data_IF_553644689964
#
_entry.id   IF_553644689964
#
_cell.length_a   1.000
_cell.length_b   1.000
_cell.length_c   1.000
_cell.angle_alpha   90.00
_cell.angle_beta   90.00
_cell.angle_gamma   90.00
#
_symmetry.space_group_name_H-M   'P 1'
#
loop_
_entity.id
_entity.type
_entity.pdbx_description
1 polymer ?
#
# COMPACT_ATOMS: atom_id res chain seq x y z
N UNK A 1 -8.14 5.74 28.01
CA UNK A 1 -8.77 5.66 29.62
C UNK A 1 -7.09 6.13 29.87
N UNK A 2 -6.97 7.51 30.62
CA UNK A 2 -5.53 7.49 31.29
C UNK A 2 -5.60 6.62 32.28
N UNK A 3 -4.49 5.65 32.49
CA UNK A 3 -3.49 5.14 33.42
C UNK A 3 -3.31 5.70 34.41
N UNK A 4 -3.04 5.54 35.53
CA UNK A 4 -2.95 6.50 36.72
C UNK A 4 -1.30 5.84 37.18
N UNK A 5 -0.26 5.88 37.38
CA UNK A 5 0.91 5.73 38.45
C UNK A 5 0.85 6.31 39.88
N UNK A 6 1.04 5.21 40.94
CA UNK A 6 0.58 6.01 42.60
C UNK A 6 2.21 5.55 42.70
N UNK A 7 3.12 6.95 42.69
CA UNK A 7 4.61 6.95 43.07
C UNK A 7 4.41 7.85 44.55
N UNK A 8 4.96 7.87 45.66
CA UNK A 8 5.08 8.57 46.84
C UNK A 8 3.80 9.25 46.63
N UNK A 9 2.38 8.50 47.08
CA UNK A 9 1.19 8.93 47.37
C UNK A 9 0.74 9.57 47.00
N UNK A 10 1.02 10.42 45.50
CA UNK A 10 0.24 11.10 44.84
C UNK A 10 0.27 10.19 43.56
N UNK A 11 -1.21 10.27 43.04
CA UNK A 11 -1.83 10.20 41.82
C UNK A 11 -1.06 10.90 40.84
N UNK A 12 -0.02 10.44 40.35
CA UNK A 12 0.47 10.81 38.72
C UNK A 12 -0.25 10.20 37.77
N UNK A 13 -1.49 10.89 36.53
CA UNK A 13 -1.43 10.76 35.23
C UNK A 13 0.00 10.14 34.77
N UNK A 14 -0.21 8.95 34.33
CA UNK A 14 0.76 8.76 33.38
C UNK A 14 0.28 9.70 32.54
N UNK A 15 1.56 10.36 31.65
CA UNK A 15 1.50 10.77 30.30
C UNK A 15 1.80 9.44 29.42
N UNK A 16 1.19 9.44 28.75
CA UNK A 16 0.98 8.59 27.53
C UNK A 16 2.39 8.96 26.64
N UNK A 17 3.05 7.86 26.56
CA UNK A 17 4.34 7.84 26.30
C UNK A 17 4.58 8.79 25.11
N UNK A 18 4.94 10.26 25.71
CA UNK A 18 5.58 10.94 24.54
C UNK A 18 7.09 11.04 24.60
N UNK A 19 7.52 12.20 23.73
CA UNK A 19 9.03 12.51 23.86
C UNK A 19 9.36 13.31 24.88
N UNK A 20 10.26 12.70 25.96
CA UNK A 20 10.85 13.81 27.26
C UNK A 20 10.67 15.23 26.70
N UNK A 21 10.73 16.17 27.65
CA UNK A 21 10.95 17.33 27.37
C UNK A 21 12.46 17.51 27.20
N UNK A 22 12.24 18.67 26.09
CA UNK A 22 13.50 18.79 25.23
C UNK A 22 13.95 18.14 24.15
N UNK A 23 13.35 16.77 24.00
CA UNK A 23 13.35 16.21 22.52
C UNK A 23 12.35 16.60 21.58
N UNK A 24 13.10 16.62 20.34
CA UNK A 24 12.26 16.77 19.06
C UNK A 24 12.48 16.35 18.13
N UNK A 25 12.14 16.85 16.63
CA UNK A 25 12.53 15.97 15.74
C UNK A 25 14.58 16.31 15.35
N UNK A 26 14.99 17.43 15.44
CA UNK A 26 15.99 17.45 14.98
C UNK A 26 16.93 16.78 16.39
N UNK A 27 16.82 17.12 17.38
CA UNK A 27 17.39 16.30 18.61
C UNK A 27 17.88 15.14 17.92
N UNK A 28 16.50 14.03 17.84
CA UNK A 28 16.56 12.71 17.08
C UNK A 28 17.20 12.28 16.32
N UNK A 29 17.58 13.45 15.03
CA UNK A 29 18.03 13.08 14.19
C UNK A 29 19.54 13.29 13.96
N UNK A 30 20.15 14.05 15.22
CA UNK A 30 21.49 14.56 15.65
C UNK A 30 21.97 13.19 16.41
N UNK A 31 21.35 12.54 17.25
CA UNK A 31 21.64 11.12 17.95
C UNK A 31 21.33 10.06 17.67
N UNK A 32 20.61 9.99 15.90
CA UNK A 32 20.93 8.91 14.89
C UNK A 32 22.30 8.89 14.04
N UNK A 33 22.53 10.26 13.91
CA UNK A 33 23.65 10.33 13.25
C UNK A 33 25.20 9.95 13.80
N UNK A 34 24.90 10.60 15.55
CA UNK A 34 26.27 10.23 16.08
C UNK A 34 26.45 9.03 16.74
N UNK A 35 25.07 8.06 16.86
CA UNK A 35 25.09 7.10 17.74
C UNK A 35 24.99 5.48 16.85
N UNK A 36 24.54 5.53 15.92
CA UNK A 36 24.43 4.62 15.40
C UNK A 36 22.86 3.72 15.76
N UNK A 37 22.20 4.10 16.58
CA UNK A 37 21.04 3.56 17.11
C UNK A 37 19.65 2.91 16.02
N UNK A 38 20.30 3.13 14.47
CA UNK A 38 19.19 2.96 14.12
C UNK A 38 19.45 0.89 13.71
N UNK A 39 18.32 0.12 13.60
CA UNK A 39 18.79 -1.22 13.81
C UNK A 39 19.08 -1.65 12.01
N UNK A 40 19.18 -0.86 11.54
CA UNK A 40 20.12 -0.87 9.74
C UNK A 40 20.81 0.11 9.46
N UNK A 41 21.90 -0.35 9.22
CA UNK A 41 22.68 0.93 8.57
C UNK A 41 22.31 1.67 7.34
N UNK A 42 21.81 2.75 7.70
CA UNK A 42 21.36 3.48 6.51
C UNK A 42 22.23 5.36 6.01
N UNK A 43 22.33 5.65 5.19
CA UNK A 43 22.70 7.22 4.57
C UNK A 43 21.93 8.20 5.05
N UNK A 44 21.77 8.93 6.20
CA UNK A 44 21.08 10.05 5.94
C UNK A 44 21.67 10.84 5.46
N UNK A 45 20.63 12.04 4.26
CA UNK A 45 20.82 12.14 3.01
C UNK A 45 19.86 13.46 3.43
N UNK A 46 18.85 14.11 3.67
CA UNK A 46 18.04 15.11 4.27
C UNK A 46 17.69 14.70 5.68
N UNK A 47 16.34 16.03 5.92
CA UNK A 47 15.75 16.05 7.03
C UNK A 47 14.40 16.25 5.94
N UNK A 48 13.45 16.37 6.67
CA UNK A 48 11.95 16.68 6.07
C UNK A 48 11.04 17.20 6.76
N UNK A 49 10.36 18.27 6.73
CA UNK A 49 8.98 18.16 7.85
C UNK A 49 7.99 19.04 7.12
N UNK A 50 6.74 18.69 7.42
CA UNK A 50 5.46 19.05 7.15
C UNK A 50 4.90 20.51 7.77
N UNK A 51 3.66 21.04 7.09
CA UNK A 51 3.61 22.23 7.98
C UNK A 51 2.09 21.68 9.02
N UNK A 52 1.97 20.05 8.97
CA UNK A 52 0.64 19.50 10.30
C UNK A 52 2.15 19.01 11.46
N UNK A 53 3.31 18.99 11.22
CA UNK A 53 4.14 18.57 11.96
C UNK A 53 4.50 17.57 11.98
N UNK A 54 4.46 16.50 11.05
CA UNK A 54 4.89 15.46 10.74
C UNK A 54 6.51 16.05 10.43
N UNK A 55 7.64 14.78 10.56
CA UNK A 55 9.02 14.94 9.80
C UNK A 55 9.66 13.80 10.32
N UNK A 56 10.94 14.07 9.68
CA UNK A 56 11.66 13.26 10.17
C UNK A 56 13.08 13.39 9.32
N UNK A 57 13.38 11.85 8.46
CA UNK A 57 15.11 11.87 8.24
C UNK A 57 14.51 11.53 6.19
N UNK A 58 15.70 11.85 5.13
CA UNK A 58 15.57 10.84 4.11
C UNK A 58 16.95 10.43 4.31
N UNK A 59 17.01 8.61 3.77
CA UNK A 59 18.12 8.12 4.13
C UNK A 59 18.32 7.32 2.36
N UNK A 60 19.21 6.63 2.88
CA UNK A 60 19.74 5.48 1.84
C UNK A 60 19.66 4.25 2.07
N UNK A 61 19.22 2.67 2.07
CA UNK A 61 19.69 1.86 2.69
C UNK A 61 21.12 1.27 1.68
N UNK A 62 21.54 -0.05 1.58
CA UNK A 62 22.78 -0.43 1.08
C UNK A 62 22.93 -0.88 -0.64
N UNK A 63 21.25 -0.77 -0.77
CA UNK A 63 20.94 -0.77 -2.08
C UNK A 63 20.74 0.25 -3.28
N UNK A 64 20.97 1.07 -2.06
CA UNK A 64 20.66 2.76 -2.41
C UNK A 64 19.14 3.00 -3.00
N UNK A 65 18.01 2.39 -2.23
CA UNK A 65 16.71 2.67 -2.30
C UNK A 65 16.43 3.65 -1.25
N UNK A 66 15.44 4.63 -1.40
CA UNK A 66 15.17 5.76 -0.66
C UNK A 66 14.56 5.20 0.77
N UNK A 67 14.70 6.04 1.91
CA UNK A 67 14.30 5.56 3.28
C UNK A 67 13.57 6.74 3.78
N UNK A 68 12.18 6.78 3.54
CA UNK A 68 11.63 7.59 4.42
C UNK A 68 11.55 7.33 6.11
N UNK A 69 12.00 8.32 6.60
CA UNK A 69 12.07 7.89 8.10
C UNK A 69 10.86 8.99 8.86
N UNK A 70 9.87 8.35 9.45
CA UNK A 70 8.89 9.29 10.14
C UNK A 70 8.99 9.29 11.98
N UNK A 71 9.64 10.06 12.33
CA UNK A 71 9.48 10.58 13.90
C UNK A 71 8.25 10.81 14.37
N UNK A 72 7.63 10.05 15.43
CA UNK A 72 6.44 10.72 15.94
C UNK A 72 6.48 9.86 17.92
N UNK A 73 6.14 11.36 18.16
CA UNK A 73 6.22 11.85 19.88
C UNK A 73 5.52 10.20 20.28
N UNK A 74 4.41 9.57 19.41
CA UNK A 74 3.39 8.47 20.02
C UNK A 74 3.14 8.15 18.57
N UNK A 75 2.03 6.75 18.71
CA UNK A 75 1.42 6.99 17.44
C UNK A 75 0.99 7.58 16.49
N UNK A 76 1.70 7.70 15.50
CA UNK A 76 1.30 8.88 14.35
C UNK A 76 -0.20 8.66 14.03
N UNK A 77 -0.46 10.03 13.89
CA UNK A 77 -1.70 10.02 13.19
C UNK A 77 -1.77 9.79 11.65
N UNK A 78 -3.09 9.88 11.20
CA UNK A 78 -2.93 8.67 9.54
C UNK A 78 -2.55 9.99 8.66
N UNK A 79 -2.20 11.34 9.00
CA UNK A 79 -2.31 12.56 8.37
C UNK A 79 -0.40 12.45 8.21
N UNK A 80 0.34 12.04 9.25
CA UNK A 80 1.59 12.01 9.02
C UNK A 80 2.22 11.21 8.24
N UNK A 81 1.61 9.76 8.79
CA UNK A 81 2.00 8.61 7.67
C UNK A 81 1.95 8.84 6.45
N UNK A 82 0.26 9.39 5.94
CA UNK A 82 0.08 9.98 4.68
C UNK A 82 1.44 10.74 3.70
N UNK A 83 1.76 11.78 4.75
CA UNK A 83 2.71 12.90 4.25
C UNK A 83 3.96 12.68 3.86
N UNK A 84 4.52 11.05 5.49
CA UNK A 84 5.64 10.10 4.80
C UNK A 84 5.64 9.45 3.52
N UNK A 85 4.87 8.87 3.61
CA UNK A 85 4.44 8.16 2.48
C UNK A 85 4.03 8.79 1.09
N UNK A 86 3.61 9.85 1.08
CA UNK A 86 3.88 10.86 -0.02
C UNK A 86 5.11 11.05 -0.53
N UNK A 87 6.18 11.56 0.69
CA UNK A 87 7.33 11.44 0.18
C UNK A 87 7.99 10.31 0.03
N UNK A 88 8.23 9.27 0.44
CA UNK A 88 8.68 7.86 -0.63
C UNK A 88 8.23 8.17 -1.47
N UNK A 89 6.90 7.97 -2.30
CA UNK A 89 6.54 7.89 -3.19
C UNK A 89 6.54 8.54 -4.48
N UNK A 90 6.70 9.89 -3.87
CA UNK A 90 6.84 11.17 -4.75
C UNK A 90 8.29 10.98 -5.28
N UNK A 91 9.32 10.45 -4.64
CA UNK A 91 10.77 10.32 -4.43
C UNK A 91 11.02 9.02 -5.74
N UNK A 92 10.15 8.16 -5.48
CA UNK A 92 10.22 6.67 -6.75
C UNK A 92 11.07 7.05 -7.80
N UNK A 93 11.34 8.13 -8.53
CA UNK A 93 11.78 8.25 -9.79
C UNK A 93 12.47 9.78 -9.85
N UNK A 94 12.94 10.12 -8.55
CA UNK A 94 14.17 10.98 -8.44
C UNK A 94 15.02 10.76 -8.72
N UNK A 95 16.17 11.44 -9.58
CA UNK A 95 17.25 10.94 -10.34
C UNK A 95 18.28 11.10 -9.52
N UNK A 96 19.75 10.88 -9.83
CA UNK A 96 20.24 11.22 -9.00
C UNK A 96 20.78 12.27 -8.89
N UNK A 97 20.99 13.65 -10.21
CA UNK A 97 21.23 14.39 -9.72
C UNK A 97 20.07 15.06 -9.10
N UNK A 98 19.40 14.71 -8.75
CA UNK A 98 18.66 15.18 -7.51
C UNK A 98 18.79 15.13 -5.83
N UNK A 99 18.67 13.31 -5.83
CA UNK A 99 18.90 13.20 -4.74
C UNK A 99 20.26 13.46 -4.19
N UNK A 100 21.79 13.82 -5.43
CA UNK A 100 22.94 14.84 -5.26
C UNK A 100 23.07 15.73 -4.67
N UNK A 101 21.63 16.49 -4.81
CA UNK A 101 21.56 17.87 -4.86
C UNK A 101 21.29 18.30 -3.58
N UNK A 102 20.31 17.21 -3.21
CA UNK A 102 19.53 17.00 -1.48
C UNK A 102 20.28 16.74 -1.19
N UNK A 103 21.11 15.53 -1.09
CA UNK A 103 22.42 15.24 -0.11
C UNK A 103 23.66 16.78 0.15
N UNK A 104 23.65 17.04 -0.96
CA UNK A 104 24.26 18.80 -0.84
C UNK A 104 24.01 19.66 0.25
N UNK A 105 22.73 19.35 -0.19
CA UNK A 105 21.93 20.91 0.60
C UNK A 105 22.45 20.11 2.07
N UNK A 106 21.66 19.27 2.54
CA UNK A 106 22.01 18.58 3.80
C UNK A 106 23.39 18.80 4.28
N UNK A 107 24.49 18.03 4.02
CA UNK A 107 25.25 17.86 4.22
C UNK A 107 26.29 19.28 4.22
N UNK A 108 25.79 20.19 3.48
CA UNK A 108 26.60 21.57 3.91
C UNK A 108 25.39 22.22 4.94
N UNK A 109 24.55 22.19 5.23
CA UNK A 109 24.21 22.97 6.75
C UNK A 109 24.74 22.21 7.50
N UNK A 110 25.19 20.91 7.67
CA UNK A 110 25.98 20.20 8.71
C UNK A 110 27.21 20.41 8.73
N UNK A 111 27.82 21.36 7.66
CA UNK A 111 29.45 22.15 7.39
C UNK A 111 30.16 20.85 7.09
N UNK A 112 29.69 20.12 5.96
CA UNK A 112 30.12 18.78 5.56
C UNK A 112 30.21 19.07 4.00
N UNK A 113 31.38 18.37 3.02
CA UNK A 113 31.57 19.30 1.95
C UNK A 113 31.43 17.74 0.93
N UNK A 114 30.03 17.16 0.16
CA UNK A 114 30.12 16.31 -0.41
C UNK A 114 29.86 16.65 -2.28
N UNK A 115 30.74 15.99 -2.75
CA UNK A 115 30.85 16.20 -4.04
C UNK A 115 29.58 15.04 -5.05
N UNK A 116 30.10 14.20 -4.23
CA UNK A 116 29.42 12.87 -5.05
C UNK A 116 29.30 11.78 -4.20
N UNK A 117 27.38 11.70 -4.72
CA UNK A 117 26.57 11.41 -3.30
C UNK A 117 27.11 9.34 -3.57
N UNK A 118 27.30 9.06 -5.26
CA UNK A 118 27.99 7.49 -4.95
C UNK A 118 28.78 6.93 -4.47
N UNK A 119 29.92 8.24 -4.29
CA UNK A 119 31.01 7.69 -3.82
C UNK A 119 31.29 7.54 -2.33
N UNK A 120 30.02 8.73 -1.88
CA UNK A 120 29.73 8.40 -0.52
C UNK A 120 29.02 7.18 0.00
N UNK A 121 27.95 6.96 -1.23
CA UNK A 121 27.24 5.65 -0.76
C UNK A 121 28.37 4.25 -0.84
N UNK A 122 28.86 4.50 -1.72
CA UNK A 122 30.05 3.29 -1.76
C UNK A 122 30.72 3.37 -0.60
N UNK A 123 31.87 4.48 -0.16
CA UNK A 123 32.17 4.65 1.16
C UNK A 123 32.00 3.96 2.35
N UNK A 124 30.35 4.30 2.39
CA UNK A 124 29.76 4.09 3.65
C UNK A 124 29.59 2.62 3.59
N UNK A 125 29.27 2.09 2.97
CA UNK A 125 28.31 0.62 2.08
C UNK A 125 29.39 -0.50 2.63
N UNK A 126 30.86 -0.32 2.06
CA UNK A 126 31.83 -0.67 1.79
C UNK A 126 31.74 -1.92 0.46
N UNK A 127 31.75 -0.90 -0.65
CA UNK A 127 30.91 -1.55 -1.90
C UNK A 127 32.34 -1.95 -2.33
N UNK A 128 32.35 -3.50 -3.26
CA UNK A 128 32.75 -3.58 -4.23
C UNK A 128 32.45 -3.34 -6.15
N UNK A 129 33.46 -2.69 -6.36
CA UNK A 129 33.53 -2.20 -7.82
C UNK A 129 32.58 -2.90 -8.94
N UNK A 130 32.08 -4.62 -8.15
CA UNK A 130 31.62 -5.17 -9.31
C UNK A 130 30.22 -5.30 -8.95
N UNK A 131 29.46 -4.77 -7.95
CA UNK A 131 28.27 -4.85 -7.34
C UNK A 131 27.79 -3.34 -7.97
N UNK A 132 28.15 -2.76 -8.61
CA UNK A 132 27.40 -1.27 -8.89
C UNK A 132 25.92 -1.36 -8.59
N UNK A 133 25.23 -0.71 -8.26
CA UNK A 133 23.55 -0.31 -8.14
C UNK A 133 23.29 0.11 -9.63
N UNK A 134 22.69 -1.22 -9.98
CA UNK A 134 21.97 -0.88 -11.74
C UNK A 134 20.77 0.32 -12.17
N UNK A 135 20.66 1.03 -10.96
CA UNK A 135 19.53 2.11 -10.96
C UNK A 135 19.08 2.28 -9.41
N UNK A 136 19.70 3.42 -9.34
CA UNK A 136 19.45 4.25 -8.03
C UNK A 136 18.37 4.44 -8.07
N UNK A 137 17.50 4.35 -6.58
CA UNK A 137 16.52 4.39 -6.00
C UNK A 137 14.99 4.11 -6.91
N UNK A 138 15.09 2.83 -6.95
CA UNK A 138 14.19 2.01 -7.31
C UNK A 138 12.98 1.22 -6.47
N UNK A 139 13.81 0.95 -5.62
CA UNK A 139 12.66 0.35 -4.56
C UNK A 139 12.10 1.48 -3.09
N UNK A 140 11.04 2.10 -2.55
CA UNK A 140 10.87 2.64 -1.61
C UNK A 140 10.82 1.99 -0.41
N UNK A 141 11.23 2.77 0.71
CA UNK A 141 10.92 1.86 2.02
C UNK A 141 10.55 3.42 3.30
N UNK A 142 9.46 2.70 4.16
CA UNK A 142 9.24 3.58 4.67
C UNK A 142 9.05 3.10 6.68
N UNK A 143 9.88 4.38 6.97
CA UNK A 143 10.44 3.83 8.40
C UNK A 143 9.31 4.62 9.56
N UNK A 144 8.71 3.89 10.39
CA UNK A 144 7.89 4.73 11.44
C UNK A 144 8.55 4.61 12.64
N UNK A 145 9.29 5.39 13.45
CA UNK A 145 9.81 5.42 14.91
C UNK A 145 8.58 6.70 15.65
N UNK A 146 8.22 5.68 16.27
CA UNK A 146 7.29 6.40 17.77
C UNK A 146 7.43 5.70 18.97
N UNK A 147 7.10 6.18 19.77
CA UNK A 147 7.28 5.50 21.79
C UNK A 147 6.67 4.60 21.74
N UNK A 148 5.17 4.76 21.06
CA UNK A 148 4.22 3.51 21.01
C UNK A 148 3.38 3.36 19.74
N UNK A 149 2.77 2.55 19.65
CA UNK A 149 1.37 2.53 18.53
C UNK A 149 0.26 2.25 18.79
N UNK A 150 -1.18 2.47 18.28
CA UNK A 150 -2.27 1.67 18.48
C UNK A 150 -2.41 0.38 17.69
N UNK A 151 -3.58 -0.09 17.97
CA UNK A 151 -3.48 -1.60 17.64
C UNK A 151 -4.38 -1.22 16.03
N UNK A 152 -4.80 -0.11 15.80
CA UNK A 152 -5.57 0.42 14.58
C UNK A 152 -4.40 1.03 13.58
N UNK A 153 -3.50 1.52 14.09
CA UNK A 153 -2.76 1.85 13.49
C UNK A 153 -1.64 0.85 12.98
N UNK A 154 -1.31 -0.29 13.41
CA UNK A 154 -0.40 -1.04 13.26
C UNK A 154 -1.05 -2.21 12.01
N UNK A 155 -2.90 -2.29 12.39
CA UNK A 155 -3.44 -2.76 11.61
C UNK A 155 -3.70 -2.04 10.52
N UNK A 156 -3.39 -0.66 9.60
CA UNK A 156 -3.63 -0.28 8.60
C UNK A 156 -2.31 -0.13 8.06
N UNK A 157 -1.16 -0.06 9.08
CA UNK A 157 0.33 -0.28 8.52
C UNK A 157 1.01 -1.42 7.76
N UNK A 158 0.18 -2.90 7.94
CA UNK A 158 0.13 -4.14 7.70
C UNK A 158 -0.28 -4.24 6.67
N UNK A 159 -0.93 -3.26 5.70
CA UNK A 159 -1.60 -3.38 4.65
C UNK A 159 -0.45 -2.55 3.67
N UNK A 160 -0.45 -1.28 4.38
CA UNK A 160 0.20 -0.48 3.51
C UNK A 160 1.93 -1.28 3.10
N UNK A 161 2.27 -2.09 3.96
CA UNK A 161 3.54 -2.80 3.29
C UNK A 161 3.05 -3.65 2.17
N UNK A 162 2.25 -3.48 1.88
CA UNK A 162 1.57 -4.37 0.58
C UNK A 162 2.15 -3.41 -1.17
N UNK A 163 2.58 -1.81 -0.68
CA UNK A 163 2.16 -0.95 -1.51
C UNK A 163 3.54 -0.36 -1.41
N UNK A 164 4.31 0.03 0.09
CA UNK A 164 5.60 0.24 0.31
C UNK A 164 6.15 -0.36 1.35
N UNK A 165 7.40 -0.76 1.74
CA UNK A 165 7.92 -1.66 2.36
C UNK A 165 8.08 -0.80 3.50
N UNK A 166 7.00 -1.43 4.66
CA UNK A 166 6.88 0.19 6.03
C UNK A 166 7.48 -0.75 7.18
N UNK A 167 8.28 -0.68 8.02
CA UNK A 167 8.75 -0.93 9.03
C UNK A 167 8.56 0.23 10.21
N UNK A 168 7.91 -0.38 11.20
CA UNK A 168 7.59 0.13 12.20
C UNK A 168 8.69 -0.13 13.79
N UNK A 169 8.98 1.24 14.09
CA UNK A 169 10.10 0.86 15.34
C UNK A 169 9.77 1.92 16.66
N UNK A 170 9.82 0.79 17.65
CA UNK A 170 9.33 1.72 18.72
C UNK A 170 11.06 2.50 19.78
N UNK A 171 10.77 3.31 19.68
CA UNK A 171 11.65 4.20 20.34
C UNK A 171 11.22 4.34 21.80
N UNK A 172 12.36 3.51 22.32
CA UNK A 172 12.54 3.91 24.38
C UNK A 172 13.36 5.00 24.37
N UNK A 173 13.18 5.45 25.85
CA UNK A 173 14.01 6.61 26.20
C UNK A 173 14.20 5.85 27.67
N UNK A 174 15.44 5.68 28.62
CA UNK A 174 16.25 5.30 29.20
C UNK A 174 17.16 6.29 29.80
N UNK A 175 16.71 6.92 31.05
CA UNK A 175 17.40 7.67 31.84
C UNK A 175 18.73 7.33 32.96
N UNK A 176 19.61 7.47 32.35
CA UNK A 176 20.44 6.84 33.31
C UNK A 176 20.80 8.07 34.77
N UNK A 177 21.31 7.41 35.63
CA UNK A 177 21.99 7.97 36.95
C UNK A 177 23.19 9.35 36.98
N UNK A 178 23.66 9.27 36.12
CA UNK A 178 24.17 10.42 35.31
C UNK A 178 23.75 11.71 34.91
N UNK A 179 21.65 11.49 34.90
CA UNK A 179 21.19 12.19 33.97
C UNK A 179 21.42 12.32 32.16
N UNK A 180 21.98 11.45 31.57
CA UNK A 180 22.59 11.26 30.39
C UNK A 180 21.03 10.31 29.75
N UNK A 181 20.52 10.96 28.67
CA UNK A 181 19.15 10.64 28.14
C UNK A 181 19.65 9.11 26.76
N UNK A 182 19.60 7.83 27.40
CA UNK A 182 19.78 6.61 26.64
C UNK A 182 18.22 6.36 25.71
N UNK A 183 18.96 5.82 24.47
CA UNK A 183 17.33 5.72 24.11
C UNK A 183 17.44 4.28 22.85
N UNK A 184 17.05 3.46 22.56
CA UNK A 184 16.28 2.36 21.80
C UNK A 184 15.70 2.19 21.00
N UNK A 185 16.05 1.62 19.82
CA UNK A 185 14.74 1.17 18.63
C UNK A 185 14.97 0.03 18.86
N UNK A 186 13.84 -0.82 18.62
CA UNK A 186 13.68 -2.20 18.39
C UNK A 186 12.59 -1.99 17.49
N UNK A 187 12.45 -3.02 16.59
CA UNK A 187 11.19 -3.19 15.55
C UNK A 187 10.54 -4.01 16.27
N UNK A 188 9.01 -3.11 15.58
CA UNK A 188 7.70 -3.96 15.91
C UNK A 188 7.28 -4.89 15.39
N UNK A 189 7.45 -6.01 16.16
CA UNK A 189 7.44 -7.78 15.41
C UNK A 189 5.81 -7.70 15.11
N UNK A 190 4.87 -7.36 15.97
CA UNK A 190 3.33 -7.30 14.25
C UNK A 190 3.61 -7.13 13.14
N UNK A 191 4.60 -6.17 12.75
CA UNK A 191 4.69 -5.67 11.45
C UNK A 191 5.91 -6.83 11.08
N UNK A 192 6.63 -7.58 11.15
CA UNK A 192 7.20 -8.29 10.98
C UNK A 192 6.64 -9.93 10.62
N UNK A 193 7.04 -10.39 8.98
CA UNK A 193 5.58 -11.42 8.21
C UNK A 193 4.96 -11.23 8.36
N UNK A 194 4.10 -10.81 6.96
CA UNK A 194 2.68 -10.74 6.57
C UNK A 194 2.42 -11.29 6.23
N UNK A 195 1.16 -12.35 6.91
CA UNK A 195 0.18 -13.13 6.12
C UNK A 195 -0.62 -13.00 5.20
N UNK A 196 -0.67 -11.74 4.59
CA UNK A 196 -1.11 -11.39 3.73
C UNK A 196 -1.03 -11.59 2.43
N UNK A 197 0.91 -10.79 2.40
CA UNK A 197 1.71 -11.55 1.22
C UNK A 197 1.39 -12.51 0.82
N UNK A 198 0.90 -14.06 1.52
CA UNK A 198 0.89 -14.91 1.05
C UNK A 198 -0.53 -15.69 0.66
N UNK A 199 -1.69 -14.26 0.81
CA UNK A 199 -3.16 -14.95 0.40
C UNK A 199 -3.41 -14.07 -1.00
N UNK A 200 -2.78 -12.75 -1.34
CA UNK A 200 -2.53 -12.26 -2.36
C UNK A 200 -1.90 -12.96 -3.05
N UNK A 201 -0.57 -13.46 -3.22
CA UNK A 201 -0.12 -14.62 -3.68
C UNK A 201 -0.86 -15.77 -4.04
N UNK A 202 -1.31 -16.64 -3.36
CA UNK A 202 -2.41 -17.74 -3.61
C UNK A 202 -3.65 -17.12 -4.25
N UNK A 203 -3.91 -15.74 -4.71
CA UNK A 203 -5.65 -15.56 -5.09
C UNK A 203 -4.77 -15.30 -6.93
N UNK A 204 -3.50 -14.43 -7.03
CA UNK A 204 -2.62 -14.35 -8.27
C UNK A 204 -1.61 -14.93 -8.76
N UNK A 205 -1.56 -16.35 -8.03
CA UNK A 205 -1.17 -17.62 -8.55
C UNK A 205 -2.08 -18.10 -10.03
N UNK A 206 -1.72 -17.54 -10.95
CA UNK A 206 -2.33 -18.11 -12.23
C UNK A 206 -1.87 -19.98 -12.02
N UNK A 207 -3.13 -20.58 -11.80
CA UNK A 207 -2.80 -22.35 -11.52
C UNK A 207 -1.97 -22.73 -12.23
N UNK A 208 -0.64 -23.15 -12.49
CA UNK A 208 -0.18 -23.50 -13.40
C UNK A 208 -0.62 -24.33 -14.76
N UNK A 209 -1.50 -25.03 -14.37
CA UNK A 209 -3.16 -25.04 -15.08
C UNK A 209 -3.38 -24.40 -16.14
N UNK A 210 -3.82 -23.09 -16.08
CA UNK A 210 -4.15 -22.33 -16.80
C UNK A 210 -3.06 -21.49 -17.81
N UNK A 211 -1.51 -21.28 -16.66
CA UNK A 211 -0.51 -20.89 -17.48
C UNK A 211 0.04 -22.08 -18.57
N UNK A 212 -0.45 -23.15 -18.53
CA UNK A 212 -0.22 -24.16 -19.60
C UNK A 212 -1.10 -24.06 -20.40
N UNK A 213 -2.14 -23.39 -20.63
CA UNK A 213 -3.43 -23.95 -21.44
C UNK A 213 -3.20 -22.46 -22.18
N UNK A 214 -2.92 -21.15 -21.69
CA UNK A 214 -2.49 -20.56 -22.75
C UNK A 214 -1.36 -20.09 -23.23
N UNK A 215 -0.68 -20.58 -22.92
CA UNK A 215 0.60 -20.77 -23.87
C UNK A 215 1.06 -22.10 -24.20
N UNK A 216 0.00 -22.00 -25.62
CA UNK A 216 -0.14 -23.21 -26.06
C UNK A 216 1.50 -24.00 -26.42
N UNK A 217 1.34 -25.61 -25.96
CA UNK A 217 2.84 -26.22 -26.45
C UNK A 217 2.48 -26.08 -28.28
N UNK A 218 3.91 -25.19 -28.39
CA UNK A 218 4.34 -25.39 -29.93
C UNK A 218 4.49 -27.04 -30.22
N UNK A 219 3.90 -27.61 -31.42
CA UNK A 219 4.70 -28.81 -31.93
C UNK A 219 5.91 -28.75 -32.63
N UNK A 220 7.22 -28.90 -32.04
CA UNK A 220 8.28 -29.39 -33.19
C UNK A 220 9.05 -30.76 -32.28
N UNK A 221 9.38 -31.35 -33.62
CA UNK A 221 10.00 -32.62 -32.83
C UNK A 221 9.71 -33.76 -33.45
N UNK A 222 9.67 -33.81 -34.85
CA UNK A 222 9.49 -35.23 -35.76
C UNK A 222 11.09 -35.69 -35.66
N UNK A 223 11.30 -36.90 -35.49
CA UNK A 223 12.70 -38.06 -35.85
C UNK A 223 11.66 -39.03 -35.85
N UNK A 224 12.06 -39.84 -36.79
CA UNK A 224 11.49 -41.41 -37.41
C UNK A 224 11.55 -42.57 -36.09
N UNK A 225 11.08 -44.08 -36.60
CA UNK A 225 11.65 -45.14 -35.80
C UNK A 225 11.21 -45.59 -34.83
N UNK A 226 10.49 -46.30 -34.51
CA UNK A 226 10.40 -48.14 -35.20
C UNK A 226 9.52 -48.65 -34.54
N UNK A 227 9.14 -49.63 -35.12
CA UNK A 227 8.03 -50.84 -35.22
C UNK A 227 8.15 -51.49 -33.69
N UNK A 228 6.84 -51.92 -32.85
CA UNK A 228 6.69 -53.11 -32.55
C UNK A 228 5.18 -53.34 -32.07
N UNK A 229 4.75 -54.61 -32.75
CA UNK A 229 3.46 -54.88 -32.82
C UNK A 229 3.27 -55.80 -31.00
N UNK A 230 1.96 -55.75 -30.85
CA UNK A 230 1.29 -56.41 -29.99
C UNK A 230 -0.15 -56.49 -29.37
N UNK A 231 -0.74 -58.06 -29.41
CA UNK A 231 -1.92 -58.15 -29.11
C UNK A 231 -2.72 -57.72 -28.06
N UNK A 232 -4.29 -57.18 -28.20
CA UNK A 232 -5.08 -58.42 -27.32
C UNK A 232 -5.69 -57.32 -26.29
N UNK A 233 -6.75 -56.81 -26.74
CA UNK A 233 -8.15 -56.64 -26.06
C UNK A 233 -8.57 -56.39 -24.10
N UNK A 234 -8.45 -54.92 -24.01
CA UNK A 234 -9.46 -54.93 -22.81
C UNK A 234 -10.49 -53.64 -22.81
N UNK A 235 -12.10 -54.08 -23.33
CA UNK A 235 -13.20 -53.21 -22.59
C UNK A 235 -12.88 -50.84 -22.52
N UNK A 236 -14.00 -50.94 -23.25
CA UNK A 236 -13.52 -49.73 -22.46
C UNK A 236 -14.32 -49.04 -21.07
N UNK A 237 -13.20 -48.94 -20.65
CA UNK A 237 -13.66 -48.48 -19.11
C UNK A 237 -14.42 -46.38 -19.81
N UNK A 238 -15.38 -46.31 -19.52
CA UNK A 238 -16.05 -44.98 -19.87
C UNK A 238 -15.35 -44.22 -18.71
N UNK A 239 -14.73 -43.59 -18.82
CA UNK A 239 -13.87 -42.48 -17.54
C UNK A 239 -14.74 -41.75 -17.07
N UNK A 240 -14.76 -41.20 -15.72
CA UNK A 240 -15.09 -40.72 -15.76
C UNK A 240 -15.59 -38.91 -16.14
N UNK A 241 -14.16 -38.97 -16.68
CA UNK A 241 -14.16 -37.70 -17.64
C UNK A 241 -15.48 -37.68 -19.14
N UNK A 242 -15.76 -38.37 -19.41
CA UNK A 242 -17.06 -39.12 -20.35
C UNK A 242 -18.31 -38.64 -19.74
N UNK A 243 -18.54 -38.33 -18.43
CA UNK A 243 -19.66 -38.00 -17.76
C UNK A 243 -19.59 -36.69 -17.61
N UNK A 244 -18.59 -36.23 -17.29
CA UNK A 244 -18.01 -34.67 -16.50
C UNK A 244 -17.77 -33.50 -17.90
N UNK A 245 -17.71 -34.29 -19.46
CA UNK A 245 -17.91 -33.50 -20.47
C UNK A 245 -19.12 -33.41 -20.89
N UNK A 246 -19.97 -33.77 -20.73
CA UNK A 246 -21.64 -34.26 -20.90
C UNK A 246 -22.59 -32.99 -20.20
N UNK A 247 -21.79 -32.26 -18.97
CA UNK A 247 -22.29 -31.14 -18.62
C UNK A 247 -22.89 -29.93 -20.47
N UNK A 248 -23.77 -30.26 -20.02
CA UNK A 248 -24.68 -29.38 -21.28
C UNK A 248 -23.76 -28.18 -22.21
N UNK A 249 -23.27 -28.71 -22.73
CA UNK A 249 -22.39 -27.87 -24.12
C UNK A 249 -23.46 -26.75 -24.65
N UNK A 250 -23.62 -25.99 -24.47
CA UNK A 250 -23.88 -24.56 -25.20
C UNK A 250 -22.67 -23.35 -24.99
N UNK A 251 -21.59 -23.07 -25.41
CA UNK A 251 -20.71 -22.89 -25.53
C UNK A 251 -20.72 -21.21 -24.95
N UNK A 252 -21.98 -20.54 -25.04
CA UNK A 252 -22.88 -19.42 -24.94
C UNK A 252 -22.72 -19.25 -23.65
N UNK A 253 -23.79 -20.37 -22.98
CA UNK A 253 -23.79 -20.57 -21.13
C UNK A 253 -22.91 -20.38 -20.34
N UNK A 254 -21.43 -21.13 -20.96
CA UNK A 254 -20.47 -20.59 -20.15
C UNK A 254 -19.36 -19.64 -20.20
N UNK A 255 -19.58 -18.29 -21.48
CA UNK A 255 -18.97 -17.51 -21.48
C UNK A 255 -19.79 -16.33 -20.64
N UNK A 256 -20.86 -16.10 -20.64
CA UNK A 256 -21.98 -15.32 -19.74
C UNK A 256 -21.65 -15.83 -18.41
N UNK A 257 -21.01 -16.79 -18.02
CA UNK A 257 -20.80 -17.04 -16.55
C UNK A 257 -19.93 -16.82 -16.13
N UNK A 258 -18.69 -16.91 -17.08
CA UNK A 258 -17.36 -16.33 -16.51
C UNK A 258 -17.07 -14.75 -16.56
N UNK A 259 -17.89 -14.05 -17.73
CA UNK A 259 -17.66 -12.58 -17.42
C UNK A 259 -18.70 -12.54 -15.90
N UNK A 260 -19.93 -13.06 -15.68
CA UNK A 260 -20.63 -12.72 -14.67
C UNK A 260 -19.89 -13.21 -13.02
N UNK A 261 -19.28 -14.11 -13.32
CA UNK A 261 -18.15 -14.95 -12.26
C UNK A 261 -16.86 -13.45 -12.11
N UNK A 262 -16.44 -13.37 -13.04
CA UNK A 262 -15.18 -12.08 -13.13
C UNK A 262 -15.69 -10.35 -12.93
N UNK A 263 -16.67 -10.35 -12.74
CA UNK A 263 -17.67 -9.07 -12.30
C UNK A 263 -17.77 -9.51 -10.90
N UNK A 264 -18.30 -10.38 -10.53
CA UNK A 264 -18.72 -10.36 -9.40
C UNK A 264 -17.47 -10.53 -8.44
N UNK A 265 -16.80 -11.37 -9.08
CA UNK A 265 -15.20 -10.90 -8.48
C UNK A 265 -14.48 -9.81 -8.09
N UNK A 266 -14.61 -8.54 -9.21
CA UNK A 266 -14.03 -7.49 -9.04
C UNK A 266 -14.71 -6.67 -8.17
N UNK A 267 -16.36 -7.03 -8.31
CA UNK A 267 -16.99 -5.84 -7.37
C UNK A 267 -16.59 -6.66 -6.01
N UNK A 268 -16.47 -7.47 -5.21
CA UNK A 268 -16.01 -7.88 -4.17
C UNK A 268 -14.87 -7.64 -3.71
N UNK A 269 -13.71 -7.89 -4.69
CA UNK A 269 -12.44 -7.79 -3.93
C UNK A 269 -12.62 -5.82 -4.18
N UNK A 270 -12.98 -5.37 -5.04
CA UNK A 270 -12.27 -3.84 -4.51
C UNK A 270 -13.43 -3.25 -3.83
N UNK A 271 -14.91 -3.90 -3.77
CA UNK A 271 -15.98 -2.81 -2.77
C UNK A 271 -14.98 -3.44 -1.06
N UNK A 272 -14.20 -4.84 -0.89
CA UNK A 272 -13.76 -4.92 -0.06
C UNK A 272 -12.20 -4.32 0.63
N UNK A 273 -11.96 -4.00 -0.29
CA UNK A 273 -10.38 -2.83 -0.36
C UNK A 273 -10.48 -1.57 -0.36
N UNK A 274 -11.95 -1.06 -1.00
CA UNK A 274 -12.23 0.44 -0.65
C UNK A 274 -12.73 0.91 0.65
N UNK A 275 -13.54 -0.41 1.02
CA UNK A 275 -14.30 -0.38 2.60
C UNK A 275 -13.57 0.07 3.51
N UNK A 276 -12.35 -1.06 3.33
CA UNK A 276 -11.29 -1.67 4.00
C UNK A 276 -10.68 -0.25 4.47
N UNK A 277 -10.06 0.58 3.41
CA UNK A 277 -9.41 1.56 3.55
C UNK A 277 -9.99 2.64 3.57
N UNK A 278 -11.42 2.78 3.69
CA UNK A 278 -11.95 4.18 4.50
C UNK A 278 -12.22 3.39 5.49
N UNK A 279 -12.56 2.36 6.44
CA UNK A 279 -12.73 2.29 7.54
C UNK A 279 -10.95 2.77 8.33
N UNK A 280 -10.33 2.44 7.75
CA UNK A 280 -8.76 2.86 8.29
C UNK A 280 -8.23 4.57 8.04
N UNK A 281 -9.29 5.15 7.76
CA UNK A 281 -9.02 6.82 7.06
C UNK A 281 -8.30 6.63 6.17
N UNK A 282 -7.65 5.71 5.07
CA UNK A 282 -6.84 6.23 4.41
C UNK A 282 -7.75 6.55 2.88
N UNK A 283 -9.06 7.13 3.18
CA UNK A 283 -9.86 7.80 1.58
C UNK A 283 -9.37 8.53 1.81
N UNK A 284 -9.22 9.73 0.92
CA UNK A 284 -8.85 11.40 0.92
C UNK A 284 -10.26 11.64 1.32
N UNK A 285 -10.78 12.31 2.62
CA UNK A 285 -11.65 12.37 3.15
C UNK A 285 -12.63 14.12 2.33
N UNK A 286 -11.46 14.60 1.39
CA UNK A 286 -11.90 15.77 0.98
C UNK A 286 -12.74 15.66 -0.34
N UNK A 287 -12.41 14.60 -1.17
CA UNK A 287 -13.43 14.39 -2.41
C UNK A 287 -14.61 13.34 -2.10
N UNK A 288 -14.02 12.43 -1.04
CA UNK A 288 -15.47 11.65 -0.50
C UNK A 288 -16.39 12.21 -0.03
N UNK A 289 -16.17 13.19 0.99
CA UNK A 289 -17.04 14.35 1.49
C UNK A 289 -17.80 14.93 0.79
N UNK A 290 -17.36 15.52 -0.14
CA UNK A 290 -17.85 16.40 -0.88
C UNK A 290 -19.24 15.53 -1.66
N UNK A 291 -19.34 14.32 -2.50
CA UNK A 291 -20.08 13.54 -2.64
C UNK A 291 -21.38 13.04 -1.70
N UNK A 292 -20.87 12.77 -0.26
CA UNK A 292 -21.09 12.15 0.88
C UNK A 292 -22.41 12.99 1.25
N UNK A 293 -21.89 14.36 1.59
CA UNK A 293 -23.05 15.44 1.87
C UNK A 293 -24.11 15.75 0.80
N UNK A 294 -23.01 16.10 -0.39
CA UNK A 294 -23.99 16.28 -1.82
C UNK A 294 -25.22 14.96 -1.83
N UNK A 295 -25.25 13.55 -2.16
CA UNK A 295 -25.89 12.85 -2.01
C UNK A 295 -26.80 13.11 -1.08
N UNK A 296 -26.25 13.15 0.75
CA UNK A 296 -27.05 13.15 1.55
C UNK A 296 -28.29 14.23 1.49
N UNK A 297 -27.64 15.36 1.25
CA UNK A 297 -28.87 16.51 1.07
C UNK A 297 -29.89 16.20 -0.53
N UNK A 298 -29.56 15.69 -1.36
CA UNK A 298 -29.87 15.61 -2.46
C UNK A 298 -31.34 14.33 -1.91
N UNK A 299 -30.62 12.95 -1.13
CA UNK A 299 -31.83 12.11 -0.86
C UNK A 299 -32.78 13.02 0.11
N UNK A 300 -32.07 14.09 0.93
CA UNK A 300 -33.07 14.85 1.68
C UNK A 300 -34.12 15.56 0.85
N UNK A 301 -34.16 16.10 0.09
CA UNK A 301 -34.83 17.03 -1.27
C UNK A 301 -34.26 18.10 -0.54
N UNK A 302 -33.22 18.32 0.07
CA UNK A 302 -32.56 19.63 0.42
C UNK A 302 -31.74 20.36 -0.32
N UNK A 303 -31.62 21.64 -0.52
CA UNK A 303 -30.04 22.39 -1.58
C UNK A 303 -28.89 21.82 -1.25
N UNK A 304 -28.45 20.92 -2.16
CA UNK A 304 -27.00 20.34 -2.20
C UNK A 304 -25.77 21.37 -1.69
N UNK A 305 -25.82 21.96 -0.95
CA UNK A 305 -24.74 23.19 -1.22
C UNK A 305 -23.50 22.61 -0.17
N UNK A 306 -22.40 22.45 -0.73
CA UNK A 306 -21.34 21.99 -0.04
C UNK A 306 -20.36 22.49 0.98
N UNK A 307 -20.62 22.04 2.62
CA UNK A 307 -19.88 23.02 3.17
C UNK A 307 -18.47 23.03 3.10
N UNK A 308 -17.77 21.80 2.83
CA UNK A 308 -16.54 21.51 2.59
C UNK A 308 -15.61 22.42 1.16
N UNK A 309 -16.67 22.53 0.49
CA UNK A 309 -16.53 23.66 -0.89
C UNK A 309 -17.09 24.81 -1.21
N UNK A 310 -17.75 25.03 -0.22
CA UNK A 310 -18.63 26.28 -0.35
C UNK A 310 -19.53 26.82 -1.87
N UNK A 311 -19.88 25.60 -2.33
CA UNK A 311 -20.56 25.45 -3.69
C UNK A 311 -21.32 24.87 -3.88
N UNK A 312 -22.68 25.08 -4.48
CA UNK A 312 -23.81 23.96 -4.97
C UNK A 312 -23.04 22.63 -5.50
N UNK A 313 -23.41 21.46 -5.06
CA UNK A 313 -22.90 19.99 -6.12
C UNK A 313 -22.86 20.31 -7.34
N UNK A 314 -23.63 20.74 -7.81
CA UNK A 314 -24.16 20.48 -9.47
C UNK A 314 -23.05 22.31 -9.88
N UNK A 315 -22.68 23.25 -9.02
CA UNK A 315 -22.18 23.80 -9.16
C UNK A 315 -20.26 23.45 -9.92
N UNK A 316 -20.16 22.70 -8.95
CA UNK A 316 -18.79 22.45 -8.83
C UNK A 316 -18.88 21.48 -10.26
N UNK A 317 -19.70 20.04 -9.80
CA UNK A 317 -19.19 19.25 -10.94
C UNK A 317 -20.83 18.57 -11.53
N UNK A 318 -20.63 18.37 -12.93
CA UNK A 318 -22.32 18.16 -13.11
C UNK A 318 -22.66 16.69 -13.04
N UNK A 319 -22.73 16.09 -11.83
CA UNK A 319 -23.34 14.98 -11.39
C UNK A 319 -24.83 14.09 -11.34
N UNK A 320 -25.04 14.74 -12.35
CA UNK A 320 -26.42 14.06 -12.39
C UNK A 320 -26.96 12.55 -12.02
N UNK A 321 -25.64 12.30 -12.09
CA UNK A 321 -26.08 10.80 -11.99
C UNK A 321 -25.92 9.68 -10.20
N UNK A 322 -25.72 11.35 -9.00
CA UNK A 322 -26.07 11.08 -7.81
C UNK A 322 -27.73 11.27 -7.53
N UNK A 323 -28.40 11.92 -8.66
CA UNK A 323 -30.04 11.79 -8.49
C UNK A 323 -30.29 10.45 -8.79
N UNK A 324 -29.95 9.18 -9.02
CA UNK A 324 -30.42 8.22 -9.33
C UNK A 324 -29.54 7.30 -7.72
N UNK A 325 -28.58 7.83 -7.04
CA UNK A 325 -27.72 7.39 -5.94
C UNK A 325 -28.74 7.79 -5.07
N UNK A 326 -29.71 9.36 -4.68
CA UNK A 326 -29.99 9.49 -3.55
C UNK A 326 -30.94 8.83 -2.84
N UNK A 327 -31.88 7.77 -3.76
CA UNK A 327 -32.84 7.12 -3.04
C UNK A 327 -32.30 5.84 -2.18
N UNK A 328 -31.49 5.51 -3.03
CA UNK A 328 -30.40 4.98 -2.05
C UNK A 328 -29.66 4.93 -0.75
N UNK A 329 -29.67 6.25 -0.93
CA UNK A 329 -28.83 7.06 0.66
C UNK A 329 -30.03 7.24 1.40
N UNK A 330 -31.51 6.99 1.20
CA UNK A 330 -32.25 7.06 2.18
C UNK A 330 -32.83 6.15 2.68
N UNK A 331 -31.70 4.75 1.93
CA UNK A 331 -32.42 3.74 2.54
C UNK A 331 -30.96 3.58 3.46
N UNK A 332 -29.69 4.27 3.26
CA UNK A 332 -28.37 3.42 3.48
C UNK A 332 -27.45 4.65 3.75
N UNK A 333 -27.63 6.18 4.42
CA UNK A 333 -26.85 6.97 4.49
C UNK A 333 -25.57 6.98 4.74
N UNK A 334 -24.26 5.86 4.35
CA UNK A 334 -23.21 6.16 4.48
C UNK A 334 -22.37 6.14 3.12
N UNK A 335 -20.90 6.84 3.56
CA UNK A 335 -19.98 6.82 2.39
C UNK A 335 -19.67 5.45 1.59
N UNK A 336 -19.69 4.20 2.21
CA UNK A 336 -19.38 3.20 1.58
C UNK A 336 -20.27 2.34 0.31
N UNK A 337 -21.14 2.67 0.34
CA UNK A 337 -22.43 2.86 -0.27
C UNK A 337 -21.92 3.88 -2.05
N UNK A 338 -21.17 5.06 -1.59
CA UNK A 338 -20.86 5.70 -2.63
C UNK A 338 -19.79 4.33 -3.66
N UNK A 339 -18.82 3.97 -2.72
CA UNK A 339 -17.73 3.05 -2.90
C UNK A 339 -17.84 2.03 -4.03
N UNK A 340 -19.04 0.88 -2.78
CA UNK A 340 -19.34 0.13 -3.57
C UNK A 340 -20.21 0.24 -5.20
N UNK A 341 -20.46 1.89 -4.99
CA UNK A 341 -21.40 1.75 -6.15
C UNK A 341 -20.43 1.82 -7.49
N UNK A 342 -19.46 3.05 -7.24
CA UNK A 342 -18.24 3.10 -8.03
C UNK A 342 -17.63 2.05 -8.46
N UNK A 343 -17.25 0.59 -7.62
CA UNK A 343 -16.97 -0.34 -8.04
C UNK A 343 -17.65 -0.86 -9.33
N UNK A 344 -19.02 -1.56 -9.13
CA UNK A 344 -19.85 -1.46 -9.15
C UNK A 344 -20.26 -0.95 -10.76
N UNK A 345 -20.16 0.39 -11.25
CA UNK A 345 -20.27 0.84 -12.17
C UNK A 345 -18.98 0.67 -13.20
N UNK A 346 -17.66 1.24 -12.53
CA UNK A 346 -16.19 0.02 -13.41
C UNK A 346 -16.56 -1.06 -14.12
N UNK A 347 -17.25 -2.33 -12.88
CA UNK A 347 -17.39 -3.78 -13.23
C UNK A 347 -18.22 -3.58 -14.27
N UNK A 348 -19.14 -3.02 -14.19
CA UNK A 348 -20.46 -3.10 -15.53
C UNK A 348 -19.80 -2.53 -16.85
N UNK A 349 -18.67 -1.90 -17.11
CA UNK A 349 -17.76 -1.05 -18.23
C UNK A 349 -17.55 -2.78 -18.55
N UNK A 350 -17.35 -3.81 -17.99
CA UNK A 350 -16.62 -4.78 -19.12
C UNK A 350 -17.94 -5.79 -19.93
N UNK A 351 -19.06 -5.29 -19.46
CA UNK A 351 -20.42 -5.65 -20.37
C UNK A 351 -20.13 -5.16 -21.95
N UNK A 352 -20.51 -4.03 -22.26
CA UNK A 352 -20.07 -3.99 -23.24
C UNK A 352 -19.23 -3.82 -24.26
N UNK A 353 -17.86 -4.16 -23.42
CA UNK A 353 -16.23 -4.35 -24.01
C UNK A 353 -16.85 -5.89 -24.28
N UNK A 354 -17.21 -6.92 -23.57
CA UNK A 354 -17.28 -8.29 -23.60
C UNK A 354 -18.31 -8.13 -24.96
N UNK A 355 -19.10 -7.87 -25.24
CA UNK A 355 -20.41 -7.42 -25.94
C UNK A 355 -19.97 -7.31 -27.65
N UNK A 356 -19.27 -6.37 -27.82
CA UNK A 356 -18.31 -5.55 -28.89
C UNK A 356 -17.35 -6.91 -28.82
N UNK A 357 -16.42 -7.35 -28.16
CA UNK A 357 -15.77 -8.26 -28.54
C UNK A 357 -16.16 -9.64 -28.94
N UNK A 358 -16.90 -10.11 -28.39
CA UNK A 358 -17.63 -11.41 -29.02
C UNK A 358 -18.52 -10.59 -30.56
N UNK A 359 -19.27 -9.78 -30.58
CA UNK A 359 -19.74 -9.45 -32.01
C UNK A 359 -18.24 -9.47 -32.99
N UNK A 360 -17.37 -9.12 -32.88
CA UNK A 360 -16.29 -8.91 -33.87
C UNK A 360 -15.02 -9.50 -33.82
N UNK A 361 -15.26 -10.82 -32.57
CA UNK A 361 -14.21 -12.05 -32.70
C UNK A 361 -15.08 -13.26 -33.16
N UNK A 362 -16.34 -13.68 -32.75
CA UNK A 362 -17.44 -14.09 -33.46
C UNK A 362 -18.05 -14.44 -35.27
N UNK A 363 -17.59 -12.57 -35.32
CA UNK A 363 -17.56 -12.84 -37.17
C UNK A 363 -16.24 -12.76 -37.91
N UNK A 364 -15.10 -13.43 -37.48
CA UNK A 364 -13.91 -13.96 -37.75
C UNK A 364 -13.32 -15.34 -37.66
N UNK A 365 -14.10 -16.08 -37.23
CA UNK A 365 -14.26 -17.68 -37.04
C UNK A 365 -15.44 -18.12 -37.86
#
# INVERSE_FOLDING_TARGET
>A
MPIFSLNNRELKKIHEASWPEGVDTGWLAGQIAERDVLPEKLLVIGDWNAKNGAGGLIALDENASLVAILFAPKSPPHEWIEEADGLAWGARNTGYAELNQMAARYFESHGLVVEDLTEMHRSYFSYDEKKRPGHFNQDQRLFIIATDFFKEVLSALKWRKLEVDTTAYRLKFMELESAELLMSIDPVAELEGGRVASLVSALFEVPSIVAKRLLGDSPKGAGPEQDEKDDGSQRPVASRLDVLVALDANPRKYEYAALAAMVALYVFTFSFITIRNHNNYGTFGFDLGIFDQGVWLLSQLKEPFITARGLHLFGDHLSFILLLIAPLYRIWADPRLLLILQTVALAIGAVPVFLIAKEKLSSRI
#
